data_IF_467624815598
#
_entry.id   IF_467624815598
#
_cell.length_a   1.000
_cell.length_b   1.000
_cell.length_c   1.000
_cell.angle_alpha   90.00
_cell.angle_beta   90.00
_cell.angle_gamma   90.00
#
_symmetry.space_group_name_H-M   'P 1'
#
loop_
_entity.id
_entity.type
_entity.pdbx_description
1 polymer ?
#
# COMPACT_ATOMS: atom_id res chain seq x y z
N UNK A 1 12.91 -10.58 -11.24
CA UNK A 1 12.56 -9.01 -11.19
C UNK A 1 14.02 -8.57 -11.22
N UNK A 2 13.52 -7.17 -11.15
CA UNK A 2 14.87 -6.27 -11.64
C UNK A 2 15.17 -5.13 -9.98
N UNK A 3 16.41 -4.90 -10.05
CA UNK A 3 16.95 -4.32 -8.88
C UNK A 3 15.97 -3.44 -8.03
N UNK A 4 15.30 -2.88 -9.18
CA UNK A 4 14.47 -1.21 -8.18
C UNK A 4 13.21 -1.93 -7.62
N UNK A 5 12.77 -3.14 -8.53
CA UNK A 5 11.92 -4.09 -7.92
C UNK A 5 11.54 -4.61 -6.42
N UNK A 6 13.44 -5.06 -6.24
CA UNK A 6 13.90 -5.69 -5.11
C UNK A 6 13.62 -4.67 -3.91
N UNK A 7 14.10 -3.59 -4.57
CA UNK A 7 14.25 -2.71 -3.69
C UNK A 7 12.90 -2.09 -2.76
N UNK A 8 12.20 -2.13 -3.87
CA UNK A 8 10.60 -1.24 -3.70
C UNK A 8 10.32 -2.37 -2.33
N UNK A 9 10.29 -3.93 -2.61
CA UNK A 9 10.12 -4.83 -2.26
C UNK A 9 10.69 -4.82 -0.18
N UNK A 10 12.00 -4.30 -0.37
CA UNK A 10 12.42 -4.39 1.07
C UNK A 10 11.64 -2.93 1.60
N UNK A 11 11.65 -1.89 1.06
CA UNK A 11 11.54 -0.65 1.62
C UNK A 11 9.40 -1.18 1.82
N UNK A 12 8.99 -1.21 1.15
CA UNK A 12 7.56 -1.90 1.29
C UNK A 12 7.37 -2.58 2.53
N UNK A 13 8.05 -3.73 2.75
CA UNK A 13 7.90 -4.31 3.87
C UNK A 13 8.95 -3.65 5.32
N UNK A 14 9.49 -2.77 4.90
CA UNK A 14 10.33 -1.95 6.05
C UNK A 14 8.82 -1.06 6.49
N UNK A 15 8.52 -0.49 5.81
CA UNK A 15 7.05 0.23 6.72
C UNK A 15 6.14 -0.43 7.16
N UNK A 16 5.41 -1.77 6.38
CA UNK A 16 4.77 -2.46 7.14
C UNK A 16 5.53 -3.09 8.55
N UNK A 17 6.59 -3.27 8.78
CA UNK A 17 6.86 -3.88 10.01
C UNK A 17 6.94 -2.32 10.58
N UNK A 18 7.55 -1.34 10.24
CA UNK A 18 6.77 0.08 11.48
C UNK A 18 5.74 0.13 11.70
N UNK A 19 4.28 0.39 10.64
CA UNK A 19 3.34 0.43 11.21
C UNK A 19 3.01 -1.02 11.89
N UNK A 20 3.50 -1.93 12.03
CA UNK A 20 2.76 -3.10 12.92
C UNK A 20 3.59 -2.70 14.15
N UNK A 21 4.54 -2.07 14.53
CA UNK A 21 5.29 -1.95 15.71
C UNK A 21 4.12 -0.44 16.16
N UNK A 22 4.34 0.61 15.53
CA UNK A 22 3.84 1.56 15.87
C UNK A 22 2.28 1.38 16.55
N UNK A 23 1.64 -0.10 15.84
CA UNK A 23 0.29 -0.24 16.29
C UNK A 23 0.22 -0.83 18.01
N UNK A 24 1.24 -1.90 17.73
CA UNK A 24 1.15 -2.79 18.68
C UNK A 24 1.57 -1.81 20.08
N UNK A 25 2.69 -1.10 19.99
CA UNK A 25 3.30 0.05 20.88
C UNK A 25 1.76 0.82 21.28
N UNK A 26 0.98 1.12 20.99
CA UNK A 26 -0.30 1.42 21.34
C UNK A 26 -0.29 3.44 20.43
N UNK A 27 0.61 3.45 19.96
CA UNK A 27 1.20 5.16 19.50
C UNK A 27 0.44 5.58 18.59
N UNK A 28 -0.51 4.16 17.21
CA UNK A 28 -1.48 4.91 16.61
C UNK A 28 -2.23 3.50 16.45
N UNK A 29 -3.12 3.71 15.60
CA UNK A 29 -4.37 2.59 16.06
C UNK A 29 -4.44 2.28 13.93
N UNK A 30 -4.81 1.39 13.60
CA UNK A 30 -5.22 0.63 12.63
C UNK A 30 -5.75 1.45 11.55
N UNK A 31 -6.70 2.06 12.28
CA UNK A 31 -7.77 3.35 11.97
C UNK A 31 -6.88 4.71 11.27
N UNK A 32 -5.74 4.77 12.22
CA UNK A 32 -4.81 6.03 11.85
C UNK A 32 -3.75 5.76 10.83
N UNK A 33 -3.37 4.66 10.75
CA UNK A 33 -2.71 4.08 9.57
C UNK A 33 -3.30 3.91 8.24
N UNK A 34 -4.67 3.67 8.30
CA UNK A 34 -5.65 3.02 7.52
C UNK A 34 -5.73 4.87 6.31
N UNK A 35 -6.31 5.70 7.31
CA UNK A 35 -6.72 6.78 7.00
C UNK A 35 -5.49 7.35 6.10
N UNK A 36 -4.27 7.40 7.03
CA UNK A 36 -2.47 8.03 6.37
C UNK A 36 -2.66 7.20 4.81
N UNK A 37 -3.06 6.37 4.80
CA UNK A 37 -2.35 5.03 3.40
C UNK A 37 -4.05 5.83 2.30
N UNK A 38 -4.99 6.06 3.11
CA UNK A 38 -5.57 6.40 1.97
C UNK A 38 -5.72 7.86 1.46
N UNK A 39 -5.43 8.67 2.09
CA UNK A 39 -4.74 9.90 1.59
C UNK A 39 -3.66 10.04 1.21
N UNK A 40 -2.65 8.98 1.16
CA UNK A 40 -1.37 9.30 0.24
C UNK A 40 -1.78 8.39 -1.35
N UNK A 41 -2.81 7.48 -0.88
CA UNK A 41 -3.89 6.93 -2.15
C UNK A 41 -4.07 8.19 -2.90
N UNK A 42 -4.73 8.80 -2.73
CA UNK A 42 -5.43 10.46 -2.89
C UNK A 42 -4.16 11.20 -3.82
N UNK A 43 -3.42 11.57 -3.01
CA UNK A 43 -2.75 12.54 -3.13
C UNK A 43 -1.74 12.14 -4.60
N UNK A 44 -1.75 10.50 -4.66
CA UNK A 44 -0.78 10.20 -5.86
C UNK A 44 -1.52 9.92 -7.04
N UNK A 45 -3.14 10.13 -6.74
CA UNK A 45 -3.77 9.78 -7.94
C UNK A 45 -4.95 11.26 -8.14
N UNK A 46 -4.82 11.84 -7.44
CA UNK A 46 -5.82 12.99 -7.26
C UNK A 46 -5.48 14.18 -9.02
N UNK A 47 -5.79 14.94 -8.17
CA UNK A 47 -5.67 16.28 -9.12
C UNK A 47 -4.59 16.87 -9.37
N UNK A 48 -3.37 17.01 -8.57
CA UNK A 48 -1.86 16.98 -8.74
C UNK A 48 -1.48 16.68 -9.96
N UNK A 49 -1.81 15.38 -10.27
CA UNK A 49 -1.00 14.35 -11.20
C UNK A 49 -2.11 14.96 -12.20
N UNK A 50 -2.82 16.10 -12.67
CA UNK A 50 -3.48 16.10 -13.63
C UNK A 50 -2.19 16.42 -15.10
N UNK A 51 -1.16 16.90 -15.07
CA UNK A 51 -0.11 16.96 -16.21
C UNK A 51 0.29 15.91 -16.28
N UNK A 52 0.26 14.64 -15.73
CA UNK A 52 1.37 13.56 -15.63
C UNK A 52 -0.19 12.83 -16.90
N UNK A 53 0.85 11.50 -17.64
CA UNK A 53 -0.22 10.90 -18.18
C UNK A 53 -0.17 9.83 -17.11
N UNK A 54 -1.67 9.27 -16.80
CA UNK A 54 -2.04 8.57 -16.00
C UNK A 54 -2.99 7.54 -16.60
N UNK A 55 -1.83 6.65 -17.04
CA UNK A 55 -3.56 5.63 -17.95
C UNK A 55 -3.50 4.64 -16.59
N UNK A 56 -4.33 3.54 -17.05
CA UNK A 56 -5.12 2.69 -15.86
C UNK A 56 -3.66 2.02 -15.40
N UNK A 57 -2.69 1.36 -16.22
CA UNK A 57 -1.92 0.58 -15.98
C UNK A 57 -1.06 1.99 -14.79
N UNK A 58 -0.74 2.33 -15.12
CA UNK A 58 0.42 3.41 -14.21
C UNK A 58 -0.30 3.80 -13.13
N UNK A 59 -1.78 3.75 -13.02
CA UNK A 59 -2.66 3.83 -11.87
C UNK A 59 -1.94 3.01 -10.62
N UNK A 60 -2.14 1.89 -11.51
CA UNK A 60 -2.31 0.72 -10.95
C UNK A 60 -0.99 0.68 -9.66
N UNK A 61 0.24 0.90 -11.01
CA UNK A 61 1.72 0.94 -10.15
C UNK A 61 1.85 1.96 -9.19
N UNK A 62 1.21 2.66 -9.74
CA UNK A 62 1.60 4.02 -8.02
C UNK A 62 0.65 2.94 -6.65
N UNK A 63 -0.10 2.85 -7.11
CA UNK A 63 -1.47 2.59 -6.07
C UNK A 63 -0.89 1.43 -5.67
N UNK A 64 0.02 0.19 -6.17
CA UNK A 64 0.16 -1.11 -5.81
C UNK A 64 1.19 -0.94 -4.55
N UNK A 65 2.09 0.04 -3.91
CA UNK A 65 2.72 -0.38 -2.85
C UNK A 65 1.76 0.40 -2.03
N UNK A 66 0.79 1.76 -1.91
CA UNK A 66 0.02 1.75 -0.94
C UNK A 66 -0.94 0.71 -0.58
N UNK A 67 -1.59 0.12 -1.74
CA UNK A 67 -2.70 -1.00 -1.58
C UNK A 67 -1.85 -2.29 -0.84
N UNK A 68 -0.70 -2.65 -0.65
CA UNK A 68 -0.41 -3.54 -0.32
C UNK A 68 -0.01 -3.18 1.40
N UNK A 69 0.39 -1.88 1.52
CA UNK A 69 0.62 -1.20 2.91
C UNK A 69 -0.88 -1.39 3.49
N UNK A 70 -1.63 -0.91 2.88
CA UNK A 70 -3.38 -1.26 3.68
C UNK A 70 -3.34 -2.73 3.67
N UNK A 71 -3.24 -3.56 3.03
CA UNK A 71 -3.32 -4.40 3.52
C UNK A 71 -3.09 -5.37 4.51
N UNK A 72 -1.33 -4.97 4.85
CA UNK A 72 -0.76 -5.50 5.50
C UNK A 72 -1.18 -4.88 6.86
N UNK A 73 -1.20 -3.75 6.68
CA UNK A 73 -1.99 -2.89 8.15
C UNK A 73 -3.25 -3.69 8.45
N UNK A 74 -4.20 -3.65 7.50
CA UNK A 74 -5.24 -3.94 8.24
C UNK A 74 -5.63 -5.23 8.40
N UNK A 75 -4.62 -6.07 8.12
CA UNK A 75 -4.40 -7.81 8.00
C UNK A 75 -3.90 -8.07 9.66
N UNK A 76 -3.08 -7.59 9.90
CA UNK A 76 -2.32 -7.54 11.22
C UNK A 76 -3.12 -7.61 12.35
N UNK A 77 -2.97 -8.88 13.25
CA UNK A 77 -4.16 -9.04 14.38
C UNK A 77 -2.69 -9.35 15.90
N UNK A 78 -2.16 -9.85 15.75
CA UNK A 78 -1.62 -9.87 16.90
C UNK A 78 -0.40 -10.21 16.86
N UNK A 79 0.50 -10.48 15.38
CA UNK A 79 1.75 -10.73 15.32
C UNK A 79 2.46 -10.50 14.34
N UNK A 80 2.60 -10.95 13.46
CA UNK A 80 3.53 -10.58 12.51
C UNK A 80 3.07 -10.09 11.05
N UNK A 81 3.80 -9.52 10.17
CA UNK A 81 3.51 -8.74 9.01
C UNK A 81 3.00 -10.03 7.77
N UNK A 82 2.44 -9.97 7.68
CA UNK A 82 2.27 -11.38 6.40
C UNK A 82 3.57 -11.35 5.39
N UNK A 83 3.71 -12.00 5.06
CA UNK A 83 4.94 -12.10 3.94
C UNK A 83 4.67 -11.19 2.53
N UNK A 84 5.46 -10.76 1.95
CA UNK A 84 5.30 -9.92 0.68
C UNK A 84 4.59 -10.75 -0.08
N UNK A 85 4.71 -12.12 -0.60
CA UNK A 85 3.97 -12.83 -1.54
C UNK A 85 2.85 -13.18 -1.27
N UNK A 86 2.67 -13.04 -0.22
CA UNK A 86 0.94 -13.49 0.28
C UNK A 86 0.39 -11.78 0.19
N UNK A 87 1.22 -10.73 0.37
CA UNK A 87 0.52 -9.36 0.40
C UNK A 87 -0.06 -9.30 -1.14
N UNK A 88 0.89 -9.39 -1.90
CA UNK A 88 0.87 -8.90 -3.18
C UNK A 88 0.10 -9.84 -4.31
N UNK A 89 -0.68 -10.63 -3.77
CA UNK A 89 -1.47 -11.75 -4.06
C UNK A 89 -2.96 -11.23 -3.72
N UNK A 90 -2.91 -10.86 -2.23
CA UNK A 90 -4.11 -10.14 -2.07
C UNK A 90 -3.95 -9.10 -2.65
N UNK A 91 -3.49 -8.03 -2.98
CA UNK A 91 -3.57 -6.36 -4.17
C UNK A 91 -4.25 -7.23 -4.96
N UNK A 92 -3.59 -8.69 -5.47
CA UNK A 92 -4.43 -8.79 -6.96
C UNK A 92 -5.79 -8.82 -6.85
N UNK A 93 -5.85 -9.59 -5.95
CA UNK A 93 -7.59 -10.44 -5.72
C UNK A 93 -7.95 -9.78 -5.25
N UNK A 94 -7.66 -8.42 -4.47
CA UNK A 94 -8.64 -6.98 -4.78
C UNK A 94 -8.47 -5.79 -5.44
N UNK A 95 -7.71 -5.95 -6.40
CA UNK A 95 -7.20 -4.85 -7.20
C UNK A 95 -8.76 -4.24 -7.83
N UNK A 96 -9.22 -3.00 -7.96
CA UNK A 96 -10.36 -2.61 -8.88
C UNK A 96 -10.03 -1.01 -8.53
N UNK A 97 -10.14 -0.53 -7.42
CA UNK A 97 -10.47 0.96 -7.13
C UNK A 97 -9.70 1.86 -7.74
N UNK A 98 -8.07 1.68 -8.00
CA UNK A 98 -7.60 2.57 -8.39
C UNK A 98 -8.27 2.73 -10.37
N UNK A 99 -8.29 1.62 -10.84
CA UNK A 99 -8.35 1.99 -12.66
C UNK A 99 -9.53 1.76 -12.56
N UNK A 100 -10.41 1.56 -12.10
CA UNK A 100 -11.86 1.28 -12.41
C UNK A 100 -12.46 2.19 -12.46
N UNK A 101 -12.13 2.52 -12.39
CA UNK A 101 -13.24 3.77 -13.32
C UNK A 101 -13.92 3.68 -13.58
N UNK A 102 -13.37 3.59 -13.84
CA UNK A 102 -14.34 3.47 -14.75
C UNK A 102 -14.87 3.47 -14.42
#
# INVERSE_FOLDING_TARGET
MNVASLQLEGLMMAVASINNVLVHKGLLSIDDIDLALRRAEAGVTGEERVYEDMSPANRDAICFPIRLLRLANNAQSETDVPPFSELAKMVGQTKNPCNDQV
#
